data_IF_045570403667
#
_entry.id   IF_045570403667
#
_cell.length_a   1.000
_cell.length_b   1.000
_cell.length_c   1.000
_cell.angle_alpha   90.00
_cell.angle_beta   90.00
_cell.angle_gamma   90.00
#
_symmetry.space_group_name_H-M   'P 1'
#
loop_
_entity.id
_entity.type
_entity.pdbx_description
1 polymer ?
#
# COMPACT_ATOMS: atom_id res chain seq x y z
N UNK A 1 38.83 80.42 -5.56
CA UNK A 1 37.27 79.75 -5.54
C UNK A 1 37.84 78.46 -5.72
N UNK A 2 38.23 77.57 -4.73
CA UNK A 2 38.69 76.35 -4.66
C UNK A 2 37.42 75.19 -3.66
N UNK A 3 36.24 75.31 -4.11
CA UNK A 3 35.36 74.54 -3.05
C UNK A 3 34.41 72.69 -4.06
N UNK A 4 35.10 72.83 -5.28
CA UNK A 4 33.57 72.13 -5.72
C UNK A 4 34.56 71.08 -6.50
N UNK A 5 35.85 70.89 -6.31
CA UNK A 5 36.19 69.44 -6.82
C UNK A 5 36.36 68.61 -5.62
N UNK A 6 36.76 69.40 -4.53
CA UNK A 6 37.00 68.11 -3.47
C UNK A 6 35.74 67.51 -2.62
N UNK A 7 34.66 68.45 -3.49
CA UNK A 7 33.06 67.95 -2.64
C UNK A 7 32.65 66.42 -3.95
N UNK A 8 33.04 66.35 -5.19
CA UNK A 8 32.58 65.71 -5.91
C UNK A 8 33.56 63.82 -5.80
N UNK A 9 34.74 64.17 -5.34
CA UNK A 9 35.52 63.19 -4.64
C UNK A 9 35.16 62.54 -3.58
N UNK A 10 34.13 63.01 -2.40
CA UNK A 10 33.40 62.55 -1.22
C UNK A 10 32.19 62.36 -1.46
N UNK A 11 31.46 62.20 -2.56
CA UNK A 11 30.31 61.50 -2.75
C UNK A 11 30.34 60.46 -3.49
N UNK A 12 31.23 60.28 -4.60
CA UNK A 12 31.45 59.16 -5.28
C UNK A 12 32.15 58.39 -4.81
N UNK A 13 33.26 58.15 -4.02
CA UNK A 13 33.94 57.65 -2.85
C UNK A 13 33.03 56.88 -1.65
N UNK A 14 31.89 57.85 -1.14
CA UNK A 14 30.92 57.65 -0.27
C UNK A 14 29.80 56.61 -1.52
N UNK A 15 29.55 56.76 -2.29
CA UNK A 15 28.62 55.63 -3.18
C UNK A 15 28.93 54.87 -3.53
N UNK A 16 30.34 54.55 -3.89
CA UNK A 16 31.25 52.99 -4.10
C UNK A 16 31.16 52.14 -2.63
N UNK A 17 31.43 53.02 -1.45
CA UNK A 17 31.34 52.48 0.02
C UNK A 17 30.01 51.74 0.26
N UNK A 18 28.99 52.94 0.15
CA UNK A 18 27.68 52.69 0.48
C UNK A 18 27.68 51.24 -0.39
N UNK A 19 27.26 51.10 -1.48
CA UNK A 19 27.26 50.15 -2.63
C UNK A 19 27.97 48.80 -2.40
N UNK A 20 29.09 49.20 -1.94
CA UNK A 20 29.51 47.57 -1.35
C UNK A 20 29.16 47.15 0.02
N UNK A 21 29.18 47.86 1.18
CA UNK A 21 28.15 47.78 1.86
C UNK A 21 26.83 47.16 1.87
N UNK A 22 26.15 47.77 0.93
CA UNK A 22 24.60 47.45 0.48
C UNK A 22 24.98 45.99 -0.11
N UNK A 23 25.76 45.57 -1.28
CA UNK A 23 25.84 44.30 -1.68
C UNK A 23 25.94 43.27 -0.61
N UNK A 24 26.98 43.25 0.17
CA UNK A 24 27.45 42.70 1.09
C UNK A 24 26.45 42.66 1.95
N UNK A 25 25.41 42.97 2.25
CA UNK A 25 24.63 43.28 3.08
C UNK A 25 23.20 42.23 2.66
N UNK A 26 22.96 42.63 1.72
CA UNK A 26 22.30 42.21 0.59
C UNK A 26 22.44 40.35 0.40
N UNK A 27 23.78 40.04 -0.23
CA UNK A 27 24.30 38.76 -0.09
C UNK A 27 24.34 37.98 1.12
N UNK A 28 24.41 38.92 2.30
CA UNK A 28 24.32 37.75 3.53
C UNK A 28 22.71 37.73 3.71
N UNK A 29 22.06 38.67 3.59
CA UNK A 29 20.48 38.14 3.28
C UNK A 29 19.77 36.96 2.37
N UNK A 30 20.39 37.13 1.38
CA UNK A 30 20.26 36.34 0.53
C UNK A 30 20.45 34.79 0.78
N UNK A 31 21.66 34.67 1.49
CA UNK A 31 22.30 33.74 1.99
C UNK A 31 21.88 32.92 3.19
N UNK A 32 21.08 34.12 4.09
CA UNK A 32 20.35 33.63 5.32
C UNK A 32 18.88 32.73 4.79
N UNK A 33 18.39 33.88 3.99
CA UNK A 33 16.98 33.66 3.42
C UNK A 33 17.13 32.04 2.81
N UNK A 34 18.39 31.71 1.63
CA UNK A 34 18.20 30.49 0.89
C UNK A 34 18.73 29.05 2.56
N UNK A 35 19.13 29.50 3.64
CA UNK A 35 19.69 28.33 4.63
C UNK A 35 18.12 28.47 5.52
N UNK A 36 17.27 29.55 5.63
CA UNK A 36 15.71 29.34 6.18
C UNK A 36 14.92 28.36 5.25
N UNK A 37 14.88 28.76 3.63
CA UNK A 37 13.94 28.11 2.63
C UNK A 37 14.80 26.54 3.01
N UNK A 38 15.86 25.98 2.48
CA UNK A 38 16.52 25.07 2.89
C UNK A 38 16.26 24.44 3.99
N UNK A 39 16.70 25.09 5.39
CA UNK A 39 15.92 24.26 6.51
C UNK A 39 14.68 23.64 6.35
N UNK A 40 13.37 24.66 6.00
CA UNK A 40 12.18 24.58 5.94
C UNK A 40 11.98 22.84 4.78
N UNK A 41 12.62 23.26 3.54
CA UNK A 41 12.49 22.02 3.03
C UNK A 41 12.99 20.63 3.59
N UNK A 42 14.14 20.79 4.07
CA UNK A 42 14.54 19.68 4.98
C UNK A 42 13.05 18.98 5.90
N UNK A 43 12.66 20.17 6.92
CA UNK A 43 11.75 19.65 7.72
C UNK A 43 10.75 18.87 7.08
N UNK A 44 9.91 19.38 5.19
CA UNK A 44 9.01 18.88 4.87
C UNK A 44 9.57 17.57 4.62
N UNK A 45 10.52 17.15 4.15
CA UNK A 45 11.54 15.98 3.53
C UNK A 45 10.98 14.87 4.36
N UNK A 46 11.53 15.42 6.04
CA UNK A 46 11.83 14.69 7.11
C UNK A 46 10.10 14.29 7.54
N UNK A 47 9.24 14.74 7.30
CA UNK A 47 7.97 14.48 7.57
C UNK A 47 7.05 13.93 7.02
N UNK A 48 7.58 13.86 5.23
CA UNK A 48 7.33 12.69 4.66
C UNK A 48 7.63 11.51 3.96
N UNK A 49 9.04 11.62 4.74
CA UNK A 49 9.81 10.16 4.63
C UNK A 49 9.01 9.37 6.31
N UNK A 50 8.86 10.58 7.30
CA UNK A 50 8.82 9.57 8.20
C UNK A 50 7.08 8.95 8.47
N UNK A 51 6.40 9.73 7.42
CA UNK A 51 4.86 9.65 7.45
C UNK A 51 5.20 8.07 6.27
N UNK A 52 5.85 8.16 5.49
CA UNK A 52 5.78 7.29 4.06
C UNK A 52 6.44 5.94 5.00
N UNK A 53 7.18 6.08 6.11
CA UNK A 53 7.35 4.84 7.06
C UNK A 53 6.32 4.23 7.75
N UNK A 54 5.32 5.51 8.22
CA UNK A 54 4.37 5.04 9.45
C UNK A 54 3.22 4.42 8.45
N UNK A 55 3.03 5.02 7.35
CA UNK A 55 1.82 4.19 6.58
C UNK A 55 2.58 3.00 6.19
N UNK A 56 3.54 2.20 5.67
CA UNK A 56 4.30 1.63 5.56
C UNK A 56 3.59 0.22 6.87
N UNK A 57 4.44 0.88 7.46
CA UNK A 57 4.26 0.21 9.45
C UNK A 57 2.69 -0.19 9.60
N UNK A 58 1.47 1.09 8.99
CA UNK A 58 -0.09 0.34 9.09
C UNK A 58 -0.70 -0.35 8.49
N UNK A 59 -0.07 -0.36 6.44
CA UNK A 59 -0.17 -0.95 5.88
C UNK A 59 0.23 -2.51 6.26
N UNK A 60 1.38 -2.51 6.87
CA UNK A 60 2.04 -4.17 7.23
C UNK A 60 1.49 -4.75 8.34
N UNK A 61 0.65 -3.60 9.23
CA UNK A 61 0.20 -4.14 10.47
C UNK A 61 -1.93 -5.43 9.72
N UNK A 62 -2.29 -4.06 8.52
CA UNK A 62 -3.68 -4.69 8.20
C UNK A 62 -3.45 -5.84 7.55
N UNK A 63 -2.36 -6.10 6.28
CA UNK A 63 -1.90 -7.20 5.90
C UNK A 63 -1.82 -8.30 7.07
N UNK A 64 -0.79 -8.04 8.15
CA UNK A 64 -1.29 -9.52 8.77
C UNK A 64 -2.59 -9.82 9.86
N UNK A 65 -3.71 -9.26 9.65
CA UNK A 65 -4.79 -8.67 10.24
C UNK A 65 -5.67 -9.41 9.27
N UNK A 66 -5.30 -9.30 7.96
CA UNK A 66 -6.06 -9.87 6.87
C UNK A 66 -5.82 -11.10 6.92
N UNK A 67 -4.53 -11.48 6.68
CA UNK A 67 -3.59 -13.55 6.46
C UNK A 67 -4.55 -13.69 7.52
N UNK A 68 -4.83 -13.52 8.96
CA UNK A 68 -5.16 -14.07 10.02
C UNK A 68 -6.98 -14.06 9.89
N UNK A 69 -7.63 -13.30 8.91
CA UNK A 69 -9.07 -13.29 8.79
C UNK A 69 -9.26 -14.31 8.16
N UNK A 70 -8.36 -14.47 6.77
CA UNK A 70 -8.62 -14.98 5.90
C UNK A 70 -8.04 -16.92 6.28
N UNK A 71 -7.26 -16.46 6.46
CA UNK A 71 -6.87 -18.40 7.49
C UNK A 71 -7.94 -18.94 8.28
N UNK A 72 -8.47 -17.98 9.64
CA UNK A 72 -9.94 -18.22 10.39
C UNK A 72 -10.92 -18.49 9.39
N UNK A 73 -11.27 -17.53 8.28
CA UNK A 73 -12.28 -17.82 7.38
C UNK A 73 -12.01 -19.27 6.97
N UNK A 74 -11.29 -19.54 6.46
CA UNK A 74 -11.31 -20.86 5.87
C UNK A 74 -10.93 -22.15 6.85
N UNK A 75 -10.39 -22.01 7.37
CA UNK A 75 -10.66 -23.05 8.85
C UNK A 75 -12.14 -23.17 9.28
N UNK A 76 -12.95 -22.25 9.44
CA UNK A 76 -14.07 -22.18 9.34
C UNK A 76 -15.13 -22.83 8.32
N UNK A 77 -14.48 -22.58 7.31
CA UNK A 77 -15.37 -23.39 5.94
C UNK A 77 -14.79 -24.42 5.96
N UNK A 78 -13.38 -24.94 6.20
CA UNK A 78 -13.25 -26.55 6.41
C UNK A 78 -14.08 -27.32 7.28
N UNK A 79 -14.49 -26.65 8.66
CA UNK A 79 -15.21 -26.80 9.77
C UNK A 79 -16.45 -27.30 9.69
N UNK A 80 -17.26 -26.34 8.93
CA UNK A 80 -18.47 -26.41 8.50
C UNK A 80 -18.65 -27.14 7.40
N UNK A 81 -17.90 -27.23 6.30
CA UNK A 81 -18.26 -28.70 5.49
C UNK A 81 -17.86 -29.97 5.58
N UNK A 82 -17.31 -29.79 6.90
CA UNK A 82 -16.93 -31.23 7.74
C UNK A 82 -17.83 -32.03 8.44
N UNK A 83 -18.89 -30.12 8.70
CA UNK A 83 -20.23 -31.01 9.75
C UNK A 83 -21.08 -31.54 9.25
N UNK A 84 -21.24 -30.49 8.36
CA UNK A 84 -21.91 -30.53 7.17
C UNK A 84 -21.92 -32.15 5.73
N UNK A 85 -21.29 -32.56 5.66
CA UNK A 85 -20.59 -34.43 5.63
C UNK A 85 -21.25 -35.26 6.77
N UNK A 86 -20.79 -34.96 7.98
CA UNK A 86 -21.28 -35.79 8.95
C UNK A 86 -22.74 -35.81 8.99
N UNK A 87 -23.34 -34.48 9.41
CA UNK A 87 -24.98 -34.59 8.91
C UNK A 87 -25.59 -35.32 8.28
N UNK A 88 -25.32 -35.29 6.92
CA UNK A 88 -25.51 -35.71 4.92
C UNK A 88 -25.01 -37.37 5.80
N UNK A 89 -24.34 -37.90 6.10
CA UNK A 89 -23.94 -39.29 6.69
C UNK A 89 -25.09 -40.15 7.77
N UNK A 90 -25.48 -39.34 8.98
CA UNK A 90 -26.36 -39.34 9.69
C UNK A 90 -27.87 -39.41 9.42
N UNK A 91 -28.22 -38.75 8.40
CA UNK A 91 -29.28 -38.41 8.03
C UNK A 91 -29.68 -39.69 6.47
N UNK A 92 -28.38 -39.96 6.01
CA UNK A 92 -28.31 -41.36 5.17
C UNK A 92 -28.44 -42.63 6.27
N UNK A 93 -27.82 -42.48 7.35
CA UNK A 93 -27.59 -43.96 8.23
C UNK A 93 -29.42 -43.81 8.50
N UNK A 94 -30.02 -43.01 8.84
CA UNK A 94 -31.55 -43.30 9.65
C UNK A 94 -32.34 -43.17 8.22
N UNK A 95 -31.90 -42.97 6.86
CA UNK A 95 -32.64 -43.09 5.95
C UNK A 95 -32.47 -45.07 5.40
N UNK A 96 -31.50 -44.98 5.95
CA UNK A 96 -31.19 -46.72 5.63
C UNK A 96 -31.88 -47.68 6.69
N UNK A 97 -31.95 -47.18 7.97
CA UNK A 97 -33.06 -47.99 9.22
C UNK A 97 -34.23 -48.12 8.57
N UNK A 98 -34.62 -46.51 8.33
CA UNK A 98 -36.14 -46.49 7.84
C UNK A 98 -36.69 -47.16 6.86
N UNK A 99 -35.59 -47.56 5.61
CA UNK A 99 -35.72 -48.68 4.64
C UNK A 99 -35.78 -49.79 4.72
N UNK A 100 -34.82 -50.16 5.77
CA UNK A 100 -34.81 -51.52 6.41
C UNK A 100 -35.67 -52.24 7.47
N UNK A 101 -36.11 -51.14 7.99
CA UNK A 101 -37.60 -51.41 8.66
C UNK A 101 -39.04 -51.92 8.00
N UNK A 102 -39.16 -50.44 6.36
CA UNK A 102 -39.72 -51.50 5.69
C UNK A 102 -39.74 -52.38 4.65
N UNK A 103 -38.54 -52.99 4.65
CA UNK A 103 -38.17 -54.05 3.83
C UNK A 103 -38.63 -55.07 5.27
N UNK A 104 -38.68 -55.27 6.37
CA UNK A 104 -38.33 -55.90 7.26
C UNK A 104 -40.33 -55.75 7.55
N UNK A 105 -40.70 -54.91 7.77
CA UNK A 105 -42.49 -55.15 7.52
C UNK A 105 -43.17 -55.62 6.01
N UNK A 106 -42.54 -55.47 5.24
CA UNK A 106 -43.04 -56.12 3.92
C UNK A 106 -42.90 -57.65 3.97
N UNK A 107 -41.94 -58.31 4.09
CA UNK A 107 -41.56 -59.48 4.52
C UNK A 107 -42.45 -60.35 5.42
N UNK A 108 -42.66 -59.69 6.56
CA UNK A 108 -43.08 -60.02 7.85
C UNK A 108 -44.71 -59.94 7.51
N UNK A 109 -45.16 -59.04 6.55
CA UNK A 109 -46.77 -59.15 6.50
C UNK A 109 -46.96 -60.14 5.51
N UNK A 110 -45.71 -60.16 3.96
CA UNK A 110 -46.02 -61.48 3.11
C UNK A 110 -46.09 -63.12 3.97
N UNK A 111 -45.38 -62.96 5.04
CA UNK A 111 -44.59 -64.01 5.74
C UNK A 111 -46.43 -64.32 6.57
N UNK A 112 -46.67 -63.02 6.91
CA UNK A 112 -48.05 -63.62 7.95
C UNK A 112 -49.98 -63.87 6.93
N UNK A 113 -49.32 -63.35 6.03
CA UNK A 113 -50.67 -63.85 5.23
C UNK A 113 -50.50 -65.47 4.68
N UNK A 114 -49.59 -65.20 5.19
CA UNK A 114 -49.52 -67.51 4.41
C UNK A 114 -49.39 -67.42 2.75
N UNK A 115 -48.89 -66.09 2.39
CA UNK A 115 -49.67 -65.81 0.32
C UNK A 115 -47.74 -66.46 0.09
N UNK A 116 -48.40 -68.31 -0.46
CA UNK A 116 -47.28 -69.06 -1.30
C UNK A 116 -47.47 -69.02 -2.54
N UNK A 117 -46.52 -69.31 -3.25
CA UNK A 117 -46.24 -69.33 -4.67
C UNK A 117 -45.55 -68.27 -5.62
N UNK A 118 -45.79 -68.01 -6.64
CA UNK A 118 -45.07 -67.52 -7.94
C UNK A 118 -45.64 -65.97 -7.96
N UNK A 119 -46.94 -65.68 -7.25
CA UNK A 119 -46.99 -64.25 -6.95
C UNK A 119 -46.78 -63.63 -5.83
N UNK A 120 -46.54 -64.44 -4.60
CA UNK A 120 -46.09 -64.36 -3.53
C UNK A 120 -44.70 -63.78 -3.64
N UNK A 121 -43.26 -64.66 -4.58
CA UNK A 121 -42.06 -64.14 -5.08
C UNK A 121 -41.95 -63.43 -5.84
N UNK A 122 -42.57 -62.89 -6.48
CA UNK A 122 -42.87 -61.82 -7.45
C UNK A 122 -42.86 -60.18 -6.41
N UNK A 123 -43.41 -60.38 -5.71
CA UNK A 123 -43.71 -59.14 -4.47
C UNK A 123 -43.04 -58.91 -3.73
N UNK A 124 -42.24 -60.05 -3.09
CA UNK A 124 -40.96 -60.10 -3.12
C UNK A 124 -39.94 -59.78 -2.99
N UNK A 125 -39.65 -60.03 -4.66
CA UNK A 125 -38.52 -59.65 -5.49
C UNK A 125 -38.73 -58.03 -5.82
N UNK A 126 -40.06 -57.86 -5.77
CA UNK A 126 -40.06 -56.26 -6.37
C UNK A 126 -39.78 -55.32 -4.82
N UNK A 127 -40.20 -55.50 -4.07
CA UNK A 127 -39.75 -55.03 -2.61
C UNK A 127 -38.18 -54.94 -2.76
N UNK A 128 -37.36 -56.07 -2.91
CA UNK A 128 -36.42 -55.81 -2.90
C UNK A 128 -35.61 -55.46 -3.77
N UNK A 129 -36.07 -55.57 -5.19
CA UNK A 129 -35.64 -54.54 -6.12
C UNK A 129 -35.44 -53.28 -5.79
N UNK A 130 -36.96 -52.50 -5.28
CA UNK A 130 -37.11 -51.15 -4.83
C UNK A 130 -35.93 -50.95 -3.62
N UNK A 131 -35.97 -51.86 -2.66
CA UNK A 131 -34.70 -51.02 -1.92
C UNK A 131 -33.26 -51.21 -2.22
N UNK A 132 -33.01 -52.00 -3.27
CA UNK A 132 -31.80 -52.38 -3.79
C UNK A 132 -31.50 -50.39 -4.93
N UNK A 133 -32.90 -50.46 -5.16
CA UNK A 133 -32.67 -48.66 -6.30
C UNK A 133 -32.51 -47.66 -5.43
N UNK A 134 -33.21 -48.11 -4.08
CA UNK A 134 -32.92 -46.98 -2.93
C UNK A 134 -31.61 -46.78 -2.58
N UNK A 135 -30.76 -47.64 -1.95
CA UNK A 135 -29.57 -47.94 -1.62
C UNK A 135 -28.20 -47.28 -2.56
N UNK A 136 -28.73 -47.91 -4.13
CA UNK A 136 -27.93 -47.39 -4.97
C UNK A 136 -27.99 -45.61 -5.14
N UNK A 137 -29.59 -45.01 -5.10
CA UNK A 137 -29.55 -44.01 -5.19
C UNK A 137 -29.03 -43.09 -3.93
N UNK A 138 -29.00 -43.89 -2.78
CA UNK A 138 -28.03 -42.98 -1.67
C UNK A 138 -26.69 -42.77 -1.79
N UNK A 139 -25.95 -44.37 -2.43
CA UNK A 139 -24.83 -44.01 -2.95
C UNK A 139 -24.27 -42.69 -3.36
N UNK A 140 -25.65 -43.02 -4.65
CA UNK A 140 -25.12 -41.72 -5.78
C UNK A 140 -25.04 -40.29 -4.83
N UNK A 141 -26.20 -40.30 -4.53
CA UNK A 141 -26.02 -38.52 -3.67
C UNK A 141 -25.31 -38.58 -2.73
N UNK A 142 -25.11 -39.53 -2.06
CA UNK A 142 -23.81 -39.32 -1.33
C UNK A 142 -21.90 -39.16 -1.84
N UNK A 143 -21.82 -39.73 -3.18
CA UNK A 143 -20.65 -39.40 -3.77
C UNK A 143 -21.06 -38.06 -4.60
N UNK A 144 -22.09 -38.02 -5.71
CA UNK A 144 -22.01 -36.00 -5.61
C UNK A 144 -21.80 -35.44 -4.69
N UNK A 145 -22.58 -35.58 -3.35
CA UNK A 145 -22.36 -34.79 -2.51
C UNK A 145 -20.78 -34.45 -2.43
N UNK A 146 -20.09 -35.84 -1.89
CA UNK A 146 -18.69 -35.88 -2.10
C UNK A 146 -18.00 -34.41 -2.76
N UNK A 147 -18.04 -34.91 -3.95
CA UNK A 147 -17.52 -34.37 -5.16
C UNK A 147 -18.00 -32.54 -5.20
N UNK A 148 -19.21 -32.25 -4.82
CA UNK A 148 -19.61 -31.03 -4.53
C UNK A 148 -18.96 -30.30 -3.20
N UNK A 149 -19.02 -30.96 -2.07
CA UNK A 149 -18.09 -30.74 -0.89
C UNK A 149 -16.34 -30.22 -1.73
N UNK A 150 -15.67 -31.14 -2.69
CA UNK A 150 -14.66 -31.35 -2.63
C UNK A 150 -14.52 -30.32 -3.85
N UNK A 151 -15.13 -29.36 -4.60
CA UNK A 151 -15.04 -28.39 -5.06
C UNK A 151 -15.39 -27.28 -4.58
N UNK A 152 -16.28 -27.04 -3.77
CA UNK A 152 -16.47 -25.79 -2.72
C UNK A 152 -15.33 -26.35 -1.62
N UNK A 153 -14.46 -26.82 -1.55
CA UNK A 153 -13.40 -26.80 -1.20
C UNK A 153 -12.08 -26.36 -1.63
N UNK A 154 -11.79 -26.43 -2.80
CA UNK A 154 -11.24 -26.36 -4.02
C UNK A 154 -11.39 -24.49 -4.20
N UNK A 155 -12.34 -24.10 -4.17
CA UNK A 155 -12.76 -22.78 -4.31
C UNK A 155 -12.07 -21.88 -3.23
N UNK A 156 -12.67 -22.21 -2.43
CA UNK A 156 -12.65 -21.73 -0.89
C UNK A 156 -10.77 -21.25 -1.03
N UNK A 157 -10.05 -22.55 -1.42
CA UNK A 157 -8.73 -22.18 -1.54
C UNK A 157 -8.26 -21.60 -2.32
N UNK A 158 -8.75 -21.31 -3.43
CA UNK A 158 -8.52 -20.52 -4.82
C UNK A 158 -8.63 -19.01 -4.02
N UNK A 159 -10.15 -18.66 -3.63
CA UNK A 159 -10.60 -17.28 -2.68
C UNK A 159 -9.71 -16.89 -2.15
N UNK A 160 -9.10 -17.77 -0.77
CA UNK A 160 -8.31 -17.46 0.12
C UNK A 160 -6.69 -17.09 -0.42
N UNK A 161 -6.00 -17.62 -1.33
CA UNK A 161 -5.27 -17.75 -2.39
C UNK A 161 -5.07 -16.05 -3.02
N UNK A 162 -6.38 -15.90 -3.77
CA UNK A 162 -6.56 -14.88 -4.12
C UNK A 162 -6.74 -13.45 -3.37
N UNK A 163 -7.33 -13.69 -2.45
CA UNK A 163 -7.22 -13.16 -1.04
C UNK A 163 -5.93 -12.70 -0.81
N UNK A 164 -5.14 -13.40 -0.56
CA UNK A 164 -3.50 -13.19 0.02
C UNK A 164 -2.82 -12.77 -0.83
N UNK A 165 -2.66 -12.71 -1.96
CA UNK A 165 -2.22 -12.14 -2.94
C UNK A 165 -2.47 -10.53 -3.41
N UNK A 166 -3.96 -10.52 -3.02
CA UNK A 166 -4.28 -8.96 -3.34
C UNK A 166 -4.16 -8.28 -1.95
N UNK A 167 -4.21 -8.65 -0.78
CA UNK A 167 -3.22 -8.31 0.25
C UNK A 167 -1.86 -7.93 0.13
N UNK A 168 -0.94 -9.21 -0.34
CA UNK A 168 0.48 -8.82 -0.10
C UNK A 168 1.15 -7.79 -1.36
N UNK A 169 -0.01 -7.39 -2.36
CA UNK A 169 -0.20 -6.27 -3.09
C UNK A 169 -0.23 -4.91 -2.46
N UNK A 170 -0.58 -5.04 -1.37
CA UNK A 170 -0.49 -3.83 -0.81
C UNK A 170 1.29 -3.22 0.62
N UNK A 171 1.59 -4.31 0.19
CA UNK A 171 2.80 -4.23 1.10
C UNK A 171 4.38 -4.58 0.28
N UNK A 172 3.76 -5.11 -1.09
CA UNK A 172 5.02 -5.88 -1.58
C UNK A 172 6.28 -4.77 -2.00
N UNK A 173 5.79 -3.53 -2.07
CA UNK A 173 6.90 -2.38 -2.18
C UNK A 173 6.89 -1.41 -0.95
N UNK A 174 8.07 -1.32 -0.50
CA UNK A 174 8.46 -0.64 -0.13
C UNK A 174 8.77 1.04 0.18
N UNK A 175 8.17 1.47 0.94
CA UNK A 175 8.06 3.35 -0.06
C UNK A 175 9.95 3.65 0.13
N UNK A 176 10.17 4.21 -1.27
CA UNK A 176 11.69 4.53 -1.71
C UNK A 176 11.62 5.96 -0.30
N UNK A 177 12.59 5.97 -0.02
CA UNK A 177 13.16 7.82 0.78
C UNK A 177 13.34 8.70 -1.07
N UNK A 178 12.75 9.89 -0.94
CA UNK A 178 13.24 10.63 -1.76
C UNK A 178 14.50 11.51 -1.79
N UNK A 179 15.05 11.33 -2.73
CA UNK A 179 16.34 12.40 -2.56
C UNK A 179 15.87 13.70 -1.94
N UNK A 180 17.08 14.01 -1.10
CA UNK A 180 17.44 15.27 -0.13
C UNK A 180 16.99 15.78 -0.69
N UNK A 181 16.83 17.49 -0.55
CA UNK A 181 17.08 18.96 -1.19
C UNK A 181 18.28 18.92 -1.04
N UNK A 182 19.33 19.34 -2.19
CA UNK A 182 20.30 19.87 -2.42
C UNK A 182 20.68 21.14 -2.04
N UNK A 183 21.98 21.52 -0.65
CA UNK A 183 22.24 22.69 -0.38
C UNK A 183 22.24 23.60 -1.38
N UNK A 184 21.71 24.92 -1.01
CA UNK A 184 21.96 25.89 -1.51
C UNK A 184 23.55 26.43 -1.88
N UNK A 185 23.61 26.72 -2.67
CA UNK A 185 25.17 27.31 -3.09
C UNK A 185 25.30 29.24 -2.88
N UNK A 186 26.00 29.17 -1.41
CA UNK A 186 26.26 30.55 -1.26
C UNK A 186 26.69 31.64 -2.29
N UNK A 187 25.35 32.78 -2.51
CA UNK A 187 26.40 33.77 -2.86
C UNK A 187 27.42 33.91 -2.83
N UNK A 188 28.21 34.73 -3.34
CA UNK A 188 29.37 35.15 -3.37
C UNK A 188 29.57 36.72 -3.14
N UNK A 189 29.85 37.09 -1.98
CA UNK A 189 29.68 38.90 -2.00
C UNK A 189 31.04 39.14 -2.37
N UNK A 190 30.49 41.09 -2.70
CA UNK A 190 31.89 41.47 -3.24
C UNK A 190 33.12 41.79 -2.62
N UNK A 191 34.22 41.00 -3.46
CA UNK A 191 35.39 40.64 -2.74
C UNK A 191 36.19 42.70 -2.48
N UNK A 192 37.05 42.92 -1.36
CA UNK A 192 37.82 43.58 -1.04
C UNK A 192 38.70 44.42 -2.39
N UNK A 193 39.02 43.24 -3.43
CA UNK A 193 39.68 43.52 -4.36
C UNK A 193 38.79 44.41 -5.28
N UNK A 194 37.57 44.12 -5.47
CA UNK A 194 36.30 45.37 -6.42
C UNK A 194 36.39 46.37 -5.69
N UNK A 195 35.99 46.42 -4.29
CA UNK A 195 36.48 47.86 -3.58
C UNK A 195 37.45 48.73 -4.11
N UNK A 196 38.58 47.98 -3.78
CA UNK A 196 39.84 48.39 -4.25
C UNK A 196 40.19 49.01 -5.18
N UNK A 197 39.43 48.49 -6.65
CA UNK A 197 39.57 48.43 -7.80
C UNK A 197 38.63 49.60 -8.29
N UNK A 198 37.31 49.97 -7.91
CA UNK A 198 36.61 50.79 -7.94
C UNK A 198 36.85 52.26 -7.23
N UNK A 199 37.58 52.36 -6.14
CA UNK A 199 38.21 53.18 -5.44
C UNK A 199 39.26 54.19 -6.04
N UNK A 200 39.81 52.31 -6.74
CA UNK A 200 41.26 53.10 -7.44
C UNK A 200 40.85 53.91 -8.91
N UNK A 201 39.85 52.95 -9.64
CA UNK A 201 38.86 54.09 -10.91
C UNK A 201 38.26 55.19 -10.43
N UNK A 202 37.49 55.55 -9.85
CA UNK A 202 37.16 56.90 -9.03
C UNK A 202 38.58 57.44 -8.86
N UNK A 203 39.25 57.33 -7.99
CA UNK A 203 40.52 58.32 -7.95
C UNK A 203 41.51 58.89 -9.02
N UNK A 204 41.76 57.92 -10.78
CA UNK A 204 41.87 57.99 -11.36
C UNK A 204 41.36 58.56 -12.15
N UNK A 205 39.83 58.62 -12.46
CA UNK A 205 38.84 59.21 -13.13
C UNK A 205 38.89 60.81 -12.30
N UNK A 206 39.28 61.18 -11.33
CA UNK A 206 39.25 62.80 -10.85
C UNK A 206 40.80 63.01 -10.97
N UNK A 207 41.56 62.41 -11.01
CA UNK A 207 43.26 63.06 -11.36
C UNK A 207 43.21 63.35 -12.89
N UNK A 208 42.37 62.53 -13.84
CA UNK A 208 42.17 62.67 -15.63
C UNK A 208 41.15 64.41 -15.14
N UNK A 209 40.53 64.27 -15.03
CA UNK A 209 39.53 65.69 -14.43
C UNK A 209 40.47 66.97 -14.01
N UNK A 210 41.13 66.31 -13.18
CA UNK A 210 41.70 67.91 -12.47
C UNK A 210 42.95 67.81 -13.31
N UNK A 211 43.76 67.53 -14.39
CA UNK A 211 44.69 67.57 -15.09
C UNK A 211 44.21 68.34 -16.09
N UNK A 212 42.64 67.70 -16.72
CA UNK A 212 42.12 68.71 -17.89
C UNK A 212 41.86 70.33 -17.51
N UNK A 213 41.51 69.86 -16.25
CA UNK A 213 41.38 72.06 -15.98
C UNK A 213 41.79 72.72 -15.64
N UNK A 214 43.21 71.64 -15.10
CA UNK A 214 44.71 72.44 -15.14
C UNK A 214 45.37 72.96 -16.64
N UNK A 215 44.96 71.95 -17.65
CA UNK A 215 45.37 72.57 -18.93
C UNK A 215 44.62 73.34 -19.81
N UNK A 216 43.37 74.01 -18.92
CA UNK A 216 42.81 74.93 -19.68
C UNK A 216 42.95 76.35 -19.24
N UNK A 217 44.00 76.92 -18.19
CA UNK A 217 44.42 77.85 -17.79
C UNK A 217 45.52 79.22 -18.51
#
# INVERSE_FOLDING_TARGET
MLPLAIASLGLSAAQSISGFFGQRNEARAQNEAAAKQYKQQLKIYKQEDDYARQLYGFQKSQYKQQIRSIDEAAALGFSRAQTQKNEALKAASFQTQDRLIQLARSQGATSATGAAGKSAQRLDADVLKSFGRGQAKLSESLLSGDIAMQQSLQDLKLQAEGARNQAYGQVAIAPRTRIAPLAPTQASGPSPVNLALDLGGDLVNAMVLDNKLHANR
#
